data_IF_437010136833
#
_entry.id   IF_437010136833
#
_cell.length_a   1.000
_cell.length_b   1.000
_cell.length_c   1.000
_cell.angle_alpha   90.00
_cell.angle_beta   90.00
_cell.angle_gamma   90.00
#
_symmetry.space_group_name_H-M   'P 1'
#
loop_
_entity.id
_entity.type
_entity.pdbx_description
1 polymer ?
#
# COMPACT_ATOMS: atom_id res chain seq x y z
N UNK A 1 26.90 13.50 8.80
CA UNK A 1 25.32 14.77 8.81
C UNK A 1 24.92 15.10 7.43
N UNK A 2 23.84 15.19 7.08
CA UNK A 2 23.32 15.93 5.73
C UNK A 2 23.04 16.99 6.25
N UNK A 3 23.77 18.00 5.73
CA UNK A 3 23.43 19.52 5.37
C UNK A 3 21.73 19.65 5.19
N UNK A 4 21.05 20.25 5.94
CA UNK A 4 19.84 20.40 5.79
C UNK A 4 19.30 21.73 4.91
N UNK A 5 18.60 21.58 4.05
CA UNK A 5 18.17 22.53 2.84
C UNK A 5 17.97 24.22 3.71
N UNK A 6 18.22 25.18 3.09
CA UNK A 6 17.94 26.31 3.61
C UNK A 6 16.90 27.05 2.87
N UNK A 7 15.78 27.66 3.04
CA UNK A 7 15.05 28.43 2.52
C UNK A 7 15.54 29.67 2.37
N UNK A 8 15.32 30.04 0.69
CA UNK A 8 16.20 30.99 -0.01
C UNK A 8 15.43 32.39 0.17
N UNK A 9 13.86 32.35 0.54
CA UNK A 9 13.05 33.34 0.21
C UNK A 9 12.55 33.33 1.94
N UNK A 10 12.05 34.91 2.15
CA UNK A 10 11.24 34.63 3.48
C UNK A 10 9.78 33.93 3.27
N UNK A 11 9.29 33.13 4.38
CA UNK A 11 8.46 32.04 4.25
C UNK A 11 7.05 32.91 4.21
N UNK A 12 6.43 32.74 3.01
CA UNK A 12 5.00 33.74 3.02
C UNK A 12 3.83 32.44 3.04
N UNK A 13 3.04 32.86 4.07
CA UNK A 13 1.92 32.36 4.61
C UNK A 13 1.02 32.36 3.31
N UNK A 14 0.40 31.04 2.97
CA UNK A 14 -0.29 31.21 1.76
C UNK A 14 -2.22 30.78 2.20
N UNK A 15 -2.28 30.29 3.36
CA UNK A 15 -3.37 29.90 4.32
C UNK A 15 -4.14 31.20 4.45
N UNK A 16 -5.41 31.16 4.17
CA UNK A 16 -5.81 32.25 4.38
C UNK A 16 -7.38 32.23 5.11
N UNK A 17 -7.79 30.73 5.23
CA UNK A 17 -9.05 30.28 5.95
C UNK A 17 -8.88 28.94 6.51
N UNK A 18 -10.04 28.62 7.24
CA UNK A 18 -10.66 27.45 7.56
C UNK A 18 -11.97 27.63 7.65
N UNK A 19 -12.62 26.57 7.17
CA UNK A 19 -14.41 26.14 7.24
C UNK A 19 -14.63 25.09 7.23
N UNK A 20 -15.85 24.87 7.05
CA UNK A 20 -16.34 23.80 6.19
C UNK A 20 -17.27 24.22 4.84
N UNK A 21 -16.78 23.25 3.66
CA UNK A 21 -17.86 23.10 2.26
C UNK A 21 -18.50 22.26 2.57
N UNK A 22 -19.79 22.45 1.67
CA UNK A 22 -20.41 20.87 0.89
C UNK A 22 -19.84 20.17 0.31
N UNK A 23 -19.68 19.02 0.28
CA UNK A 23 -19.40 17.83 -0.63
C UNK A 23 -19.38 18.27 -2.19
N UNK A 24 -20.79 18.81 -2.72
CA UNK A 24 -21.16 19.18 -3.64
C UNK A 24 -20.58 20.40 -4.56
N UNK A 25 -19.85 21.15 -3.58
CA UNK A 25 -19.29 22.66 -4.16
C UNK A 25 -18.08 22.56 -3.90
N UNK A 26 -17.40 21.21 -3.85
CA UNK A 26 -15.44 21.09 -3.74
C UNK A 26 -15.62 20.47 -5.56
N UNK A 27 -15.28 21.67 -6.19
CA UNK A 27 -14.77 20.95 -7.49
C UNK A 27 -13.69 20.42 -7.69
N UNK A 28 -13.82 19.43 -8.24
CA UNK A 28 -11.83 19.21 -8.77
C UNK A 28 -11.16 19.89 -9.80
N UNK A 29 -10.09 19.87 -9.44
CA UNK A 29 -9.45 20.37 -10.21
C UNK A 29 -8.58 19.58 -11.85
N UNK A 30 -9.15 20.00 -12.83
CA UNK A 30 -9.16 19.65 -14.08
C UNK A 30 -7.84 19.04 -14.44
N UNK A 31 -6.80 19.66 -13.65
CA UNK A 31 -5.40 19.49 -13.64
C UNK A 31 -4.48 18.66 -12.67
N UNK A 32 -5.70 17.78 -11.97
CA UNK A 32 -5.45 16.82 -11.12
C UNK A 32 -5.16 15.43 -12.20
N UNK A 33 -3.86 15.16 -12.13
CA UNK A 33 -3.41 13.99 -12.93
C UNK A 33 -3.66 12.61 -11.70
N UNK A 34 -3.86 12.50 -11.17
CA UNK A 34 -3.46 11.29 -10.16
C UNK A 34 -4.81 10.67 -10.43
N UNK A 35 -4.35 9.01 -10.38
CA UNK A 35 -5.32 8.04 -10.11
C UNK A 35 -5.02 7.29 -8.90
N UNK A 36 -6.19 6.98 -8.43
CA UNK A 36 -6.49 6.42 -7.06
C UNK A 36 -6.82 4.74 -7.68
N UNK A 37 -5.48 4.09 -7.21
CA UNK A 37 -5.95 2.38 -7.44
C UNK A 37 -6.66 1.99 -5.91
N UNK A 38 -7.87 0.98 -6.37
CA UNK A 38 -8.28 0.45 -5.50
C UNK A 38 -8.06 0.16 -3.89
N UNK A 39 -6.71 -0.37 -3.54
CA UNK A 39 -6.48 -0.75 -2.69
C UNK A 39 -6.12 0.70 -2.01
N UNK A 40 -5.54 2.12 -2.32
CA UNK A 40 -5.40 3.16 -1.63
C UNK A 40 -6.74 3.44 -1.63
N UNK A 41 -7.93 3.68 -2.21
CA UNK A 41 -9.22 4.09 -1.96
C UNK A 41 -9.74 3.01 -0.64
N UNK A 42 -9.33 1.73 -0.80
CA UNK A 42 -9.87 0.85 0.45
C UNK A 42 -9.32 1.38 1.76
N UNK A 43 -7.45 1.75 1.84
CA UNK A 43 -7.02 1.87 2.91
C UNK A 43 -7.11 3.27 3.30
N UNK A 44 -7.78 4.62 2.61
CA UNK A 44 -7.83 6.06 2.79
C UNK A 44 -9.60 6.08 3.88
N UNK A 45 -10.57 5.05 2.67
CA UNK A 45 -11.60 4.76 3.76
C UNK A 45 -12.08 3.76 4.73
N UNK A 46 -10.53 2.99 5.41
CA UNK A 46 -10.51 2.18 6.39
C UNK A 46 -10.39 3.40 7.51
N UNK A 47 -8.84 4.17 7.21
CA UNK A 47 -8.26 5.28 7.91
C UNK A 47 -9.28 6.13 8.61
N UNK A 48 -10.10 6.84 7.68
CA UNK A 48 -11.29 7.39 8.00
C UNK A 48 -12.39 6.82 9.13
N UNK A 49 -12.16 5.67 8.83
CA UNK A 49 -13.87 5.14 9.36
C UNK A 49 -13.00 4.61 11.00
N UNK A 50 -11.74 4.67 10.79
CA UNK A 50 -11.12 4.09 12.64
C UNK A 50 -11.18 5.25 12.97
N UNK A 51 -10.23 6.30 12.75
CA UNK A 51 -9.76 7.76 13.40
C UNK A 51 -10.79 9.23 12.89
N UNK A 52 -11.40 8.74 12.00
CA UNK A 52 -12.09 10.38 11.55
C UNK A 52 -11.58 11.15 10.46
N UNK A 53 -11.54 11.56 10.06
CA UNK A 53 -10.84 12.73 9.11
C UNK A 53 -9.85 13.97 10.11
N UNK A 54 -8.91 13.40 9.87
CA UNK A 54 -7.51 14.53 10.44
C UNK A 54 -6.79 15.66 9.67
N UNK A 55 -7.53 15.21 8.41
CA UNK A 55 -6.51 16.73 7.46
C UNK A 55 -7.70 17.06 6.42
N UNK A 56 -7.83 18.47 6.63
CA UNK A 56 -9.01 19.15 5.89
C UNK A 56 -8.31 19.10 4.56
N UNK A 57 -9.38 19.28 3.47
CA UNK A 57 -9.23 19.43 1.62
C UNK A 57 -8.63 20.66 1.95
N UNK A 58 -7.92 20.82 1.15
CA UNK A 58 -7.17 22.19 0.47
C UNK A 58 -7.93 23.05 -0.53
N UNK A 59 -8.61 24.16 -0.75
CA UNK A 59 -9.18 24.44 -1.43
C UNK A 59 -8.64 25.96 -1.93
N UNK A 60 -8.40 25.97 -3.15
CA UNK A 60 -7.87 27.47 -3.93
C UNK A 60 -8.71 28.66 -3.61
N UNK A 61 -8.69 29.81 -3.04
CA UNK A 61 -9.92 30.56 -2.93
C UNK A 61 -10.27 30.95 -4.47
N UNK A 62 -9.59 31.47 -5.15
CA UNK A 62 -9.24 32.11 -6.54
C UNK A 62 -10.13 31.12 -7.43
N UNK A 63 -9.70 30.59 -7.45
CA UNK A 63 -10.66 29.61 -8.47
C UNK A 63 -11.45 28.34 -7.86
N UNK A 64 -11.77 28.35 -6.44
CA UNK A 64 -12.92 27.60 -5.99
C UNK A 64 -13.00 25.72 -5.91
N UNK A 65 -11.45 25.52 -6.46
CA UNK A 65 -11.00 24.52 -6.89
C UNK A 65 -10.37 23.56 -5.80
N UNK A 66 -10.53 22.59 -5.70
CA UNK A 66 -9.77 21.39 -5.11
C UNK A 66 -7.98 21.50 -4.98
N UNK A 67 -7.15 21.89 -4.14
CA UNK A 67 -5.62 21.60 -4.32
C UNK A 67 -4.90 20.11 -3.91
N UNK A 68 -5.53 20.02 -2.97
CA UNK A 68 -5.38 18.77 -2.63
C UNK A 68 -6.34 18.05 -1.39
N UNK A 69 -6.82 16.28 -1.25
CA UNK A 69 -7.75 15.67 -1.28
C UNK A 69 -8.58 15.43 -1.98
N UNK A 70 -8.54 15.37 -3.35
CA UNK A 70 -9.38 15.01 -3.92
C UNK A 70 -9.85 13.55 -4.11
N UNK A 71 -9.43 12.43 -3.11
CA UNK A 71 -9.78 11.13 -2.79
C UNK A 71 -10.59 11.39 -1.43
N UNK A 72 -10.56 12.26 -0.88
CA UNK A 72 -10.91 12.20 0.29
C UNK A 72 -12.49 12.98 -0.07
N UNK A 73 -12.75 13.78 -1.17
CA UNK A 73 -14.10 14.49 -1.17
C UNK A 73 -14.46 13.31 -2.52
N UNK A 74 -13.69 12.14 -2.73
CA UNK A 74 -14.54 11.47 -3.80
C UNK A 74 -15.48 10.24 -2.72
N UNK A 75 -14.80 10.48 -1.91
CA UNK A 75 -15.01 9.06 -0.67
C UNK A 75 -16.16 9.64 -0.04
N UNK A 76 -15.69 10.71 0.48
CA UNK A 76 -17.51 11.60 0.97
C UNK A 76 -18.43 12.04 0.45
N UNK A 77 -18.38 12.05 -0.89
CA UNK A 77 -19.91 11.89 -1.69
C UNK A 77 -19.90 10.49 -2.02
N UNK A 78 -19.52 9.95 -1.79
CA UNK A 78 -19.87 8.19 -2.23
C UNK A 78 -20.82 7.84 -0.76
N UNK A 79 -19.85 8.27 -0.09
CA UNK A 79 -20.60 7.84 1.68
C UNK A 79 -21.40 8.92 1.81
N UNK A 80 -22.39 9.30 1.28
CA UNK A 80 -22.85 10.49 2.04
C UNK A 80 -22.68 11.64 2.77
N UNK A 81 -21.67 11.87 2.71
CA UNK A 81 -20.95 12.75 3.54
C UNK A 81 -21.50 14.18 3.49
N UNK A 82 -22.18 15.17 4.13
CA UNK A 82 -22.99 16.47 3.40
C UNK A 82 -21.42 17.30 3.74
N UNK A 83 -20.93 17.75 4.50
CA UNK A 83 -19.65 18.36 4.28
C UNK A 83 -18.55 18.15 5.10
N UNK A 84 -17.26 18.85 4.68
CA UNK A 84 -15.79 18.30 4.68
C UNK A 84 -14.81 19.58 5.76
N UNK A 85 -14.35 19.59 6.14
CA UNK A 85 -13.29 20.41 6.79
C UNK A 85 -12.60 20.89 5.55
N UNK A 86 -12.11 22.13 5.48
CA UNK A 86 -11.20 22.43 4.33
C UNK A 86 -10.48 23.83 4.93
N UNK A 87 -9.66 23.69 4.24
CA UNK A 87 -8.25 25.07 4.35
C UNK A 87 -8.28 25.73 2.94
N UNK A 88 -8.71 26.91 3.03
CA UNK A 88 -8.11 27.83 1.75
C UNK A 88 -7.01 28.29 1.35
N UNK A 89 -6.45 28.29 0.53
CA UNK A 89 -5.38 28.45 0.22
C UNK A 89 -5.14 29.83 -1.49
N UNK A 90 -4.43 31.15 -1.07
CA UNK A 90 -4.67 31.83 -2.41
C UNK A 90 -3.51 32.13 -2.98
N UNK A 91 -3.55 31.65 -4.22
CA UNK A 91 -2.54 31.13 -5.20
C UNK A 91 -3.45 31.47 -6.64
N UNK A 92 -2.28 31.83 -7.21
CA UNK A 92 -2.48 32.34 -8.39
C UNK A 92 -2.45 30.68 -9.26
N UNK A 93 -2.88 30.70 -10.70
CA UNK A 93 -2.94 29.63 -11.62
C UNK A 93 -1.36 29.00 -11.65
N UNK A 94 -0.74 29.59 -11.82
CA UNK A 94 0.83 28.81 -12.17
C UNK A 94 1.18 28.28 -10.72
N UNK A 95 0.89 29.01 -9.63
CA UNK A 95 1.24 28.40 -8.18
C UNK A 95 0.20 27.38 -7.45
N UNK A 96 -0.88 27.69 -8.24
CA UNK A 96 -1.81 26.52 -8.19
C UNK A 96 -1.20 25.24 -8.64
N UNK A 97 -0.81 25.10 -10.36
CA UNK A 97 -0.33 24.09 -10.77
C UNK A 97 1.10 23.42 -10.24
N UNK A 98 1.64 24.44 -9.70
CA UNK A 98 2.69 24.26 -8.97
C UNK A 98 3.02 23.41 -7.61
N UNK A 99 1.96 23.73 -6.87
CA UNK A 99 0.94 22.78 -5.74
C UNK A 99 0.41 21.49 -5.88
N UNK A 100 -0.08 21.30 -7.32
CA UNK A 100 -0.61 20.17 -7.92
C UNK A 100 -0.01 19.17 -8.20
N UNK A 101 1.43 19.84 -8.66
CA UNK A 101 2.44 19.18 -9.09
C UNK A 101 3.08 18.51 -8.27
N UNK A 102 3.66 19.11 -6.78
CA UNK A 102 4.46 19.18 -6.46
C UNK A 102 4.56 18.11 -4.57
N UNK A 103 3.05 18.62 -4.29
CA UNK A 103 2.90 18.52 -3.00
C UNK A 103 3.21 16.85 -2.48
N UNK A 104 2.88 15.66 -3.80
CA UNK A 104 2.89 14.55 -3.00
C UNK A 104 4.02 13.87 -3.71
N UNK A 105 4.37 14.05 -4.75
CA UNK A 105 5.91 13.60 -5.00
C UNK A 105 6.85 14.07 -3.97
N UNK A 106 6.68 15.32 -3.87
CA UNK A 106 7.79 15.88 -2.67
C UNK A 106 7.72 14.76 -1.21
N UNK A 107 6.45 14.79 -0.87
CA UNK A 107 6.00 13.46 0.36
C UNK A 107 6.45 12.16 0.02
N UNK A 108 6.31 12.17 -0.77
CA UNK A 108 6.79 10.02 -1.75
C UNK A 108 8.23 10.21 -2.11
N UNK A 109 9.22 11.28 -1.55
CA UNK A 109 10.46 11.36 -1.59
C UNK A 109 11.06 10.81 -0.39
N UNK A 110 10.09 11.05 0.68
CA UNK A 110 10.96 10.51 1.96
C UNK A 110 11.05 9.46 2.17
N UNK A 111 12.51 8.85 2.93
CA UNK A 111 12.45 7.52 3.22
C UNK A 111 12.55 7.53 4.51
N UNK A 112 11.99 5.83 4.71
CA UNK A 112 11.07 5.34 6.34
C UNK A 112 12.53 4.83 6.93
N UNK A 113 12.42 5.02 8.21
CA UNK A 113 13.29 4.87 9.90
C UNK A 113 12.80 3.47 9.79
N UNK A 114 13.20 2.66 9.13
CA UNK A 114 12.93 1.18 9.21
C UNK A 114 12.68 0.91 11.07
N UNK A 115 13.19 1.24 11.84
CA UNK A 115 13.18 0.80 13.30
C UNK A 115 12.06 1.07 14.12
N UNK A 116 11.69 2.57 13.29
CA UNK A 116 10.55 3.76 13.89
C UNK A 116 9.65 2.76 13.89
N UNK A 117 9.23 2.78 12.01
CA UNK A 117 8.39 2.30 11.32
C UNK A 117 7.59 0.85 11.89
N UNK A 118 8.20 0.09 12.41
CA UNK A 118 8.22 -0.94 12.75
C UNK A 118 7.54 -1.01 14.46
N UNK A 119 8.08 0.12 15.10
CA UNK A 119 7.79 0.09 16.28
C UNK A 119 6.35 0.96 16.85
N UNK A 120 5.79 1.67 14.92
CA UNK A 120 4.69 2.24 15.02
C UNK A 120 3.75 1.38 14.42
N UNK A 121 4.05 0.36 13.47
CA UNK A 121 2.95 -0.78 12.92
C UNK A 121 2.76 -1.59 14.19
N UNK A 122 3.30 -1.84 15.46
CA UNK A 122 3.02 -2.17 16.05
C UNK A 122 2.12 -1.94 17.49
N UNK A 123 2.36 -0.66 17.43
CA UNK A 123 1.44 -0.03 18.39
C UNK A 123 -0.01 0.31 17.71
N UNK A 124 -0.35 0.58 16.37
CA UNK A 124 -1.33 0.49 16.06
C UNK A 124 -2.19 -1.16 16.09
N UNK A 125 -3.68 -0.17 16.41
CA UNK A 125 -4.35 -1.46 16.82
C UNK A 125 -6.00 -1.21 16.04
N UNK A 126 -6.26 -2.24 15.14
CA UNK A 126 -7.25 -1.69 14.22
C UNK A 126 -7.59 -3.04 14.02
N UNK A 127 -8.78 -3.09 13.99
CA UNK A 127 -9.82 -4.41 13.53
C UNK A 127 -10.19 -3.95 11.99
N UNK A 128 -9.95 -3.32 11.29
CA UNK A 128 -10.27 -3.04 10.10
C UNK A 128 -9.74 -3.96 9.00
N UNK A 129 -10.16 -4.40 8.23
CA UNK A 129 -9.52 -5.25 7.34
C UNK A 129 -8.36 -4.47 6.27
N UNK A 130 -9.37 -3.31 6.26
CA UNK A 130 -8.75 -2.16 4.88
C UNK A 130 -7.25 -2.04 5.88
N UNK A 131 -6.97 -1.98 7.37
CA UNK A 131 -6.48 -1.01 7.50
C UNK A 131 -5.27 -2.07 7.92
N UNK A 132 -5.23 -3.10 8.12
CA UNK A 132 -4.77 -4.23 8.08
C UNK A 132 -3.96 -4.58 6.67
N UNK A 133 -4.69 -4.42 5.68
CA UNK A 133 -4.07 -4.69 4.31
C UNK A 133 -3.03 -3.78 4.12
N UNK A 134 -3.36 -2.26 4.30
CA UNK A 134 -2.18 -1.25 4.71
C UNK A 134 -0.94 -1.28 4.96
N UNK A 135 -1.13 -1.89 6.33
CA UNK A 135 -0.32 -2.23 7.04
C UNK A 135 0.55 -3.32 6.67
N UNK A 136 0.11 -4.19 5.98
CA UNK A 136 0.73 -5.31 5.34
C UNK A 136 1.58 -5.09 4.10
N UNK A 137 0.90 -3.51 2.80
CA UNK A 137 1.47 -3.08 1.88
C UNK A 137 2.23 -2.02 2.60
N UNK A 138 2.39 -1.71 3.59
CA UNK A 138 3.77 -0.79 3.40
C UNK A 138 4.81 -1.57 4.12
N UNK A 139 4.67 -2.70 4.89
CA UNK A 139 5.71 -3.46 5.18
C UNK A 139 6.09 -4.37 4.52
N UNK A 140 5.51 -4.81 3.07
CA UNK A 140 5.92 -5.70 1.97
C UNK A 140 6.59 -4.29 1.03
N UNK A 141 6.34 -2.96 1.18
CA UNK A 141 6.63 -1.82 0.22
C UNK A 141 8.29 -1.82 0.82
N UNK A 142 8.49 -1.82 1.96
CA UNK A 142 9.17 -1.20 2.84
C UNK A 142 10.41 -2.57 3.03
N UNK A 143 10.16 -3.75 2.41
CA UNK A 143 10.68 -4.85 2.52
C UNK A 143 11.10 -5.59 4.10
N UNK A 144 9.77 -5.23 4.92
CA UNK A 144 9.82 -5.64 6.80
C UNK A 144 9.17 -7.41 7.04
N UNK A 145 9.39 -7.89 5.88
CA UNK A 145 8.94 -9.30 6.09
C UNK A 145 9.89 -10.25 6.26
N UNK A 146 11.27 -9.74 5.91
CA UNK A 146 12.43 -10.59 6.33
C UNK A 146 13.18 -10.16 8.09
N UNK A 147 12.30 -9.53 8.47
CA UNK A 147 12.45 -9.38 10.07
C UNK A 147 11.80 -9.91 11.12
N UNK A 148 10.71 -10.97 10.51
CA UNK A 148 9.76 -12.00 11.41
C UNK A 148 11.00 -12.72 12.02
N UNK A 149 10.97 -13.11 13.32
CA UNK A 149 12.22 -14.03 13.56
C UNK A 149 11.95 -15.47 13.21
N UNK A 150 12.52 -16.40 13.05
CA UNK A 150 12.29 -18.09 12.60
C UNK A 150 11.54 -18.69 13.60
N UNK A 151 11.44 -17.83 14.81
CA UNK A 151 10.83 -18.08 16.04
C UNK A 151 9.47 -18.04 16.22
N UNK A 152 9.01 -16.67 15.68
CA UNK A 152 7.62 -16.07 15.61
C UNK A 152 6.96 -16.55 13.81
N UNK A 153 7.85 -16.78 13.02
CA UNK A 153 7.39 -18.16 12.14
C UNK A 153 6.77 -19.60 12.62
N UNK A 154 7.82 -19.88 13.43
CA UNK A 154 7.52 -21.79 13.81
C UNK A 154 6.42 -21.46 14.49
N UNK A 155 5.79 -20.31 15.81
CA UNK A 155 5.13 -20.05 17.00
C UNK A 155 3.50 -19.93 15.61
N UNK A 156 3.71 -19.35 14.55
CA UNK A 156 1.88 -18.80 13.47
C UNK A 156 2.07 -20.06 12.44
N UNK A 157 3.33 -20.71 12.24
CA UNK A 157 2.76 -21.02 10.44
C UNK A 157 3.05 -22.74 11.02
N UNK A 158 3.65 -23.04 12.47
CA UNK A 158 4.22 -24.27 13.20
C UNK A 158 5.68 -24.74 12.45
N UNK A 159 6.08 -25.56 12.79
CA UNK A 159 7.63 -25.92 12.50
C UNK A 159 7.96 -26.20 11.18
N UNK A 160 9.08 -25.74 10.38
CA UNK A 160 8.93 -25.87 8.85
C UNK A 160 9.80 -26.79 9.33
N UNK A 161 9.04 -27.69 7.68
CA UNK A 161 9.83 -28.59 7.45
C UNK A 161 10.72 -28.78 6.07
N UNK A 162 11.81 -29.32 6.52
CA UNK A 162 13.15 -29.49 5.42
C UNK A 162 12.42 -29.21 4.03
N UNK A 163 11.26 -30.10 3.79
CA UNK A 163 10.80 -30.19 2.67
C UNK A 163 10.09 -29.14 2.25
N UNK A 164 9.82 -28.12 2.84
CA UNK A 164 9.07 -27.11 2.50
C UNK A 164 9.93 -25.63 1.78
N UNK A 165 11.23 -25.95 1.76
CA UNK A 165 12.09 -25.27 1.12
C UNK A 165 12.83 -26.00 -0.24
N UNK A 166 12.23 -27.34 -0.64
CA UNK A 166 12.52 -27.69 -1.93
C UNK A 166 12.30 -27.18 -2.81
N UNK A 167 12.92 -26.72 -4.02
CA UNK A 167 12.55 -26.73 -5.49
C UNK A 167 11.20 -27.06 -5.89
N UNK A 168 10.47 -26.62 -6.28
CA UNK A 168 9.37 -27.36 -7.29
C UNK A 168 9.10 -27.55 -8.24
N UNK A 169 9.11 -28.20 -9.31
CA UNK A 169 9.64 -27.83 -10.43
C UNK A 169 7.79 -28.91 -10.95
N UNK A 170 7.35 -27.80 -11.94
CA UNK A 170 6.24 -27.69 -12.51
C UNK A 170 6.50 -28.23 -14.07
N UNK A 171 5.75 -29.22 -14.72
CA UNK A 171 6.30 -29.41 -16.14
C UNK A 171 4.71 -29.54 -16.40
N UNK A 172 3.86 -28.96 -17.92
CA UNK A 172 2.86 -29.09 -18.69
C UNK A 172 3.25 -30.12 -19.34
N UNK A 173 2.05 -31.60 -19.41
CA UNK A 173 2.34 -32.52 -20.06
C UNK A 173 1.08 -33.15 -20.45
N UNK A 174 0.68 -34.09 -21.81
CA UNK A 174 -0.63 -33.77 -22.53
C UNK A 174 -0.83 -35.48 -21.61
N UNK A 175 -2.34 -35.68 -21.29
CA UNK A 175 -3.02 -36.75 -20.72
C UNK A 175 -2.69 -38.03 -21.06
N UNK A 176 -1.55 -38.20 -21.51
CA UNK A 176 -1.28 -39.54 -22.45
C UNK A 176 0.32 -39.68 -21.62
N UNK A 177 0.84 -38.42 -21.65
CA UNK A 177 2.16 -38.28 -20.66
C UNK A 177 2.07 -38.72 -19.42
N UNK A 178 1.07 -37.81 -19.06
CA UNK A 178 0.63 -38.10 -17.47
C UNK A 178 0.48 -39.60 -16.61
N UNK A 179 -0.34 -40.33 -17.32
CA UNK A 179 -0.97 -41.24 -17.55
C UNK A 179 0.45 -42.65 -17.48
N UNK A 180 0.93 -42.12 -18.08
CA UNK A 180 2.14 -42.92 -18.00
C UNK A 180 3.45 -42.48 -16.95
N UNK A 181 3.34 -42.07 -16.52
CA UNK A 181 4.61 -40.77 -15.47
C UNK A 181 3.39 -41.64 -14.65
N UNK A 182 2.73 -41.59 -14.01
CA UNK A 182 1.59 -41.95 -13.13
C UNK A 182 2.30 -43.81 -12.68
N UNK A 183 1.92 -44.76 -14.20
CA UNK A 183 2.12 -45.89 -14.05
C UNK A 183 4.00 -46.17 -13.78
N UNK A 184 4.87 -45.49 -14.12
CA UNK A 184 6.04 -45.53 -13.23
C UNK A 184 5.90 -45.02 -12.13
N UNK A 185 5.92 -43.89 -11.42
CA UNK A 185 5.84 -43.46 -9.69
C UNK A 185 4.73 -44.55 -9.45
N UNK A 186 4.09 -45.25 -9.67
CA UNK A 186 3.22 -45.89 -8.79
C UNK A 186 4.34 -47.36 -9.20
N UNK A 187 4.90 -47.83 -9.50
CA UNK A 187 6.13 -48.61 -9.69
C UNK A 187 7.32 -48.48 -8.83
N UNK A 188 7.78 -47.94 -8.40
CA UNK A 188 8.66 -47.44 -7.92
C UNK A 188 9.07 -47.26 -6.07
N UNK A 189 9.87 -47.50 -5.51
CA UNK A 189 10.36 -47.81 -4.18
C UNK A 189 9.97 -45.96 -3.63
N UNK A 190 9.80 -45.88 -2.22
CA UNK A 190 9.50 -44.65 -1.97
C UNK A 190 7.79 -44.64 -0.98
N UNK A 191 7.93 -43.78 0.20
CA UNK A 191 6.41 -43.73 1.23
C UNK A 191 6.00 -42.66 0.51
N UNK A 192 6.52 -41.71 -0.13
CA UNK A 192 5.62 -40.29 -0.74
C UNK A 192 6.31 -40.47 -2.25
N UNK A 193 5.76 -39.49 -2.74
CA UNK A 193 5.63 -38.82 -4.22
C UNK A 193 7.76 -38.25 -4.42
N UNK A 194 7.75 -37.46 -3.80
CA UNK A 194 9.06 -37.19 -3.41
C UNK A 194 10.10 -38.22 -3.56
N UNK A 195 10.27 -39.19 -3.40
CA UNK A 195 11.03 -40.62 -2.42
C UNK A 195 11.30 -41.16 -3.54
N UNK A 196 9.52 -41.75 -4.53
CA UNK A 196 9.42 -41.88 -5.76
C UNK A 196 10.15 -41.36 -6.83
N UNK A 197 9.84 -39.86 -6.83
CA UNK A 197 10.68 -39.28 -7.71
C UNK A 197 12.34 -39.07 -8.11
N UNK A 198 12.65 -39.09 -6.79
CA UNK A 198 13.98 -39.35 -6.64
C UNK A 198 14.90 -40.19 -7.20
N UNK A 199 13.87 -41.54 -6.23
CA UNK A 199 14.36 -42.91 -7.39
C UNK A 199 14.30 -43.22 -9.27
N UNK A 200 12.98 -42.18 -9.15
CA UNK A 200 13.01 -42.44 -10.86
C UNK A 200 14.23 -41.63 -11.66
N UNK A 201 14.66 -40.23 -11.14
CA UNK A 201 16.16 -39.53 -11.31
C UNK A 201 16.98 -40.10 -11.19
N UNK A 202 17.38 -40.64 -10.37
CA UNK A 202 18.84 -41.77 -9.64
C UNK A 202 18.44 -42.88 -10.44
N UNK A 203 18.07 -43.59 -11.35
CA UNK A 203 18.18 -44.41 -12.84
C UNK A 203 18.76 -44.07 -13.71
N UNK A 204 18.77 -42.85 -13.61
CA UNK A 204 19.40 -42.82 -15.13
C UNK A 204 20.83 -41.53 -15.26
N UNK A 205 21.15 -42.05 -13.74
CA UNK A 205 22.51 -40.98 -13.91
C UNK A 205 23.64 -42.42 -13.03
#
# INVERSE_FOLDING_TARGET
MSKIAKLNKPLINRIVGHGEEAVDQLLANPLNYRLHPDNQQQALAGAIDDIGFIRSVTVNQRTGRVVDGHLRVTLAARSGVESLPVEYVDLDEAEEAQALLSLDPIAAMAASDKAKLDELMRAVQSDDERVQAMISEIAEHEGMFDMLSLDELADKYGETNERDFWPVVRVQVSPETMTKFKAVMDSLPGDDEAEKFDALVSREL
#
